data_IF_564685119819
#
_entry.id   IF_564685119819
#
_cell.length_a   1.000
_cell.length_b   1.000
_cell.length_c   1.000
_cell.angle_alpha   90.00
_cell.angle_beta   90.00
_cell.angle_gamma   90.00
#
_symmetry.space_group_name_H-M   'P 1'
#
loop_
_entity.id
_entity.type
_entity.pdbx_description
1 polymer ?
#
# COMPACT_ATOMS: atom_id res chain seq x y z
N UNK A 1 -24.93 -23.49 9.32
CA UNK A 1 -23.91 -23.97 9.87
C UNK A 1 -23.39 -22.10 9.39
N UNK A 2 -23.37 -20.96 10.28
CA UNK A 2 -22.95 -19.86 10.83
C UNK A 2 -21.26 -19.85 10.37
N UNK A 3 -20.85 -19.36 9.54
CA UNK A 3 -19.54 -18.96 9.05
C UNK A 3 -18.85 -18.46 9.69
N UNK A 4 -18.09 -18.85 11.01
CA UNK A 4 -17.37 -17.77 11.82
C UNK A 4 -16.07 -17.43 11.42
N UNK A 5 -16.01 -16.27 10.58
CA UNK A 5 -14.93 -15.56 10.16
C UNK A 5 -14.04 -16.22 11.30
N UNK A 6 -13.23 -16.79 11.31
CA UNK A 6 -11.91 -16.74 12.51
C UNK A 6 -10.97 -16.16 11.53
N UNK A 7 -11.07 -14.40 11.98
CA UNK A 7 -10.10 -13.56 11.55
C UNK A 7 -8.98 -13.99 12.22
N UNK A 8 -7.70 -14.58 11.56
CA UNK A 8 -6.43 -14.97 12.12
C UNK A 8 -6.04 -13.41 12.62
N UNK A 9 -5.90 -13.45 13.80
CA UNK A 9 -5.62 -12.57 14.53
C UNK A 9 -4.19 -11.60 14.28
N UNK A 10 -4.98 -10.62 13.60
CA UNK A 10 -4.00 -9.62 12.58
C UNK A 10 -2.46 -10.03 13.11
N UNK A 11 -1.83 -10.80 12.74
CA UNK A 11 -0.38 -11.67 13.00
C UNK A 11 0.69 -10.15 12.67
N UNK A 12 0.72 -9.71 12.01
CA UNK A 12 1.33 -8.39 11.72
C UNK A 12 1.50 -7.55 12.54
N UNK A 13 -0.01 -7.51 13.34
CA UNK A 13 -0.22 -6.10 14.42
C UNK A 13 0.38 -6.51 15.66
N UNK A 14 0.50 -7.95 15.57
CA UNK A 14 1.16 -8.99 17.02
C UNK A 14 2.84 -8.33 16.70
N UNK A 15 2.86 -8.49 15.88
CA UNK A 15 4.48 -8.48 15.44
C UNK A 15 4.77 -7.21 15.66
N UNK A 16 4.77 -6.29 14.65
CA UNK A 16 4.69 -4.81 14.94
C UNK A 16 4.69 -4.31 17.06
N UNK A 17 3.71 -5.28 17.23
CA UNK A 17 3.60 -4.32 18.85
C UNK A 17 4.63 -5.31 19.41
N UNK A 18 5.08 -6.50 19.36
CA UNK A 18 5.97 -6.97 20.26
C UNK A 18 7.36 -6.10 19.79
N UNK A 19 7.83 -6.21 18.29
CA UNK A 19 9.36 -5.23 18.10
C UNK A 19 8.97 -4.22 18.53
N UNK A 20 7.84 -2.86 18.22
CA UNK A 20 7.93 -1.97 18.78
C UNK A 20 7.81 -1.84 20.18
N UNK A 21 7.92 -2.34 20.77
CA UNK A 21 8.14 -2.41 22.49
C UNK A 21 9.19 -2.81 22.70
N UNK A 22 9.88 -3.64 21.84
CA UNK A 22 11.29 -4.52 22.36
C UNK A 22 12.35 -2.69 21.84
N UNK A 23 11.66 -2.10 20.46
CA UNK A 23 12.45 -1.13 20.46
C UNK A 23 12.28 0.91 21.87
N UNK A 24 11.25 0.55 21.87
CA UNK A 24 10.85 1.87 23.30
C UNK A 24 11.86 1.21 24.26
N UNK A 25 11.66 0.53 24.66
CA UNK A 25 12.75 -0.28 25.56
C UNK A 25 14.71 -0.05 25.47
N UNK A 26 15.01 0.74 24.48
CA UNK A 26 16.27 1.19 24.19
C UNK A 26 17.20 -0.21 22.85
N UNK A 27 15.83 -1.30 23.38
CA UNK A 27 16.79 -2.63 22.29
C UNK A 27 16.72 -2.29 21.00
N UNK A 28 17.60 -2.32 20.19
CA UNK A 28 18.13 -2.44 18.83
C UNK A 28 17.60 -3.95 18.36
N UNK A 29 16.99 -3.98 17.25
CA UNK A 29 16.11 -5.24 16.65
C UNK A 29 17.51 -5.44 15.81
N UNK A 30 17.47 -6.77 15.69
CA UNK A 30 18.22 -7.94 14.88
C UNK A 30 17.64 -7.40 13.43
N UNK A 31 18.93 -8.08 12.36
CA UNK A 31 18.29 -8.15 11.19
C UNK A 31 17.06 -8.97 11.09
N UNK A 32 16.77 -9.93 11.72
CA UNK A 32 15.44 -10.90 11.14
C UNK A 32 14.03 -10.35 12.22
N UNK A 33 14.19 -9.30 13.13
CA UNK A 33 13.30 -8.54 13.27
C UNK A 33 13.18 -7.82 12.73
N UNK A 34 14.02 -6.81 11.70
CA UNK A 34 13.94 -6.19 10.78
C UNK A 34 12.84 -6.34 9.67
N UNK A 35 13.58 -7.60 8.92
CA UNK A 35 12.51 -8.33 7.80
C UNK A 35 11.23 -8.54 8.30
N UNK A 36 11.41 -8.92 9.74
CA UNK A 36 9.86 -9.59 10.17
C UNK A 36 8.35 -8.00 10.58
N UNK A 37 9.31 -7.06 10.93
CA UNK A 37 8.73 -5.68 10.43
C UNK A 37 8.35 -5.01 9.57
N UNK A 38 9.26 -5.27 8.69
CA UNK A 38 9.12 -4.37 7.03
C UNK A 38 8.14 -5.63 6.64
N UNK A 39 7.99 -7.06 6.87
CA UNK A 39 6.91 -7.86 6.44
C UNK A 39 5.75 -7.34 6.71
N UNK A 40 5.43 -7.55 8.09
CA UNK A 40 4.56 -6.92 8.51
C UNK A 40 3.93 -5.51 8.45
N UNK A 41 4.83 -4.86 8.35
CA UNK A 41 3.93 -3.34 7.66
C UNK A 41 3.64 -3.05 6.40
N UNK A 42 4.62 -3.77 5.39
CA UNK A 42 3.89 -4.10 4.23
C UNK A 42 2.27 -4.75 3.74
N UNK A 43 2.06 -5.66 5.01
CA UNK A 43 0.72 -6.04 4.79
C UNK A 43 -0.13 -4.96 5.28
N UNK A 44 0.34 -4.44 6.02
CA UNK A 44 -0.72 -3.63 6.66
C UNK A 44 -0.73 -2.40 6.00
N UNK A 45 0.17 -1.78 5.33
CA UNK A 45 0.53 -0.67 4.43
C UNK A 45 0.17 -1.11 2.75
N UNK A 46 -0.15 -2.14 2.67
CA UNK A 46 -0.25 -2.43 1.37
C UNK A 46 -1.81 -1.72 0.77
N UNK A 47 -2.46 -1.99 1.10
CA UNK A 47 -3.63 -0.94 0.94
C UNK A 47 -3.33 0.36 0.64
N UNK A 48 -2.27 0.68 1.07
CA UNK A 48 -1.95 2.06 0.98
C UNK A 48 -1.17 2.47 -0.30
N UNK A 49 -0.76 2.12 -1.42
CA UNK A 49 0.15 2.17 -2.44
C UNK A 49 -0.66 2.55 -3.52
N UNK A 50 -2.16 2.84 -3.92
CA UNK A 50 -3.12 3.17 -4.85
C UNK A 50 -4.09 1.78 -5.22
N UNK A 51 -4.84 1.89 -6.10
CA UNK A 51 -5.90 0.73 -6.61
C UNK A 51 -4.86 -0.21 -7.14
N UNK A 52 -5.21 -1.58 -6.54
CA UNK A 52 -4.80 -2.74 -7.51
C UNK A 52 -5.21 -2.84 -9.10
N UNK A 53 -4.63 -3.75 -9.32
CA UNK A 53 -4.79 -3.88 -10.74
C UNK A 53 -6.52 -3.83 -11.06
N UNK A 54 -7.29 -4.61 -10.51
CA UNK A 54 -8.44 -4.82 -10.62
C UNK A 54 -9.25 -3.16 -10.51
N UNK A 55 -8.49 -1.74 -9.61
CA UNK A 55 -9.49 -0.71 -9.09
C UNK A 55 -8.73 0.41 -9.85
N UNK A 56 -7.81 -0.01 -11.00
CA UNK A 56 -7.05 0.94 -12.04
C UNK A 56 -8.18 1.86 -12.46
N UNK A 57 -8.45 2.97 -12.58
CA UNK A 57 -9.12 3.46 -13.36
C UNK A 57 -8.42 4.06 -14.68
N UNK A 58 -8.46 3.05 -15.85
CA UNK A 58 -8.05 3.20 -16.74
C UNK A 58 -8.46 5.13 -17.28
N UNK A 59 -7.80 6.24 -17.13
CA UNK A 59 -7.82 7.14 -17.82
C UNK A 59 -7.27 7.26 -18.64
N UNK A 60 -7.95 8.14 -19.60
CA UNK A 60 -7.49 7.70 -21.01
C UNK A 60 -6.36 9.53 -21.40
N UNK A 61 -5.46 9.34 -21.72
CA UNK A 61 -5.01 10.63 -22.10
C UNK A 61 -5.29 11.08 -22.11
N UNK A 62 -5.86 12.54 -21.39
CA UNK A 62 -6.39 13.51 -22.03
C UNK A 62 -5.26 14.86 -22.41
N UNK A 63 -5.31 14.80 -24.03
CA UNK A 63 -4.41 15.80 -24.49
C UNK A 63 -4.46 17.31 -23.79
N UNK A 64 -3.65 17.71 -23.45
CA UNK A 64 -3.41 19.11 -23.03
C UNK A 64 -3.94 19.81 -23.37
N UNK A 65 -4.85 21.19 -23.68
CA UNK A 65 -5.66 22.35 -23.98
C UNK A 65 -4.89 22.63 -24.68
N UNK A 66 -3.83 23.15 -24.57
CA UNK A 66 -2.64 23.94 -25.48
C UNK A 66 -2.87 23.05 -26.71
N UNK A 67 -2.36 22.39 -26.88
CA UNK A 67 -2.34 20.64 -27.74
C UNK A 67 -3.50 20.86 -28.65
N UNK A 68 -4.98 20.59 -28.03
CA UNK A 68 -5.87 20.25 -28.05
C UNK A 68 -6.23 21.92 -29.48
N UNK A 69 -5.68 22.99 -29.18
CA UNK A 69 -5.92 24.11 -29.65
C UNK A 69 -5.01 24.75 -31.07
N UNK A 70 -3.97 23.87 -30.97
CA UNK A 70 -2.82 23.63 -31.96
C UNK A 70 -3.60 22.93 -33.02
N UNK A 71 -4.20 21.87 -32.75
CA UNK A 71 -4.48 21.15 -33.70
C UNK A 71 -5.33 21.41 -34.42
N UNK A 72 -6.62 22.08 -33.70
CA UNK A 72 -7.41 23.10 -34.25
C UNK A 72 -6.96 23.99 -35.31
N UNK A 73 -5.97 24.52 -35.01
CA UNK A 73 -5.11 25.56 -36.60
C UNK A 73 -4.77 24.26 -37.49
N UNK A 74 -4.41 23.08 -37.19
CA UNK A 74 -4.24 22.59 -38.47
C UNK A 74 -5.39 21.71 -38.84
N UNK A 75 -6.16 21.78 -38.57
CA UNK A 75 -7.18 21.36 -39.08
C UNK A 75 -8.15 21.29 -40.25
N UNK A 76 -7.66 22.38 -40.53
CA UNK A 76 -8.49 23.38 -42.16
C UNK A 76 -9.31 24.46 -41.90
#
# INVERSE_FOLDING_TARGET
MEYNVVSPVKSSETVLRILGTKMATGRELTLAENLMAMTASGQILGNNYGPGPAEMEISTPQLPENIKGLLANYAG
#
